data_IF_545395781530
#
_entry.id   IF_545395781530
#
_cell.length_a   1.000
_cell.length_b   1.000
_cell.length_c   1.000
_cell.angle_alpha   90.00
_cell.angle_beta   90.00
_cell.angle_gamma   90.00
#
_symmetry.space_group_name_H-M   'P 1'
#
loop_
_entity.id
_entity.type
_entity.pdbx_description
1 polymer ?
#
# COMPACT_ATOMS: atom_id res chain seq x y z
N UNK A 1 -19.68 14.84 5.90
CA UNK A 1 -18.26 14.23 5.70
C UNK A 1 -17.85 13.01 5.79
N UNK A 2 -18.93 12.13 5.49
CA UNK A 2 -18.61 10.59 6.31
C UNK A 2 -18.53 9.72 5.01
N UNK A 3 -19.08 10.21 3.97
CA UNK A 3 -18.94 9.33 2.81
C UNK A 3 -17.65 9.46 1.80
N UNK A 4 -16.58 10.13 2.19
CA UNK A 4 -15.60 10.31 1.76
C UNK A 4 -14.81 9.64 2.30
N UNK A 5 -14.63 9.59 3.59
CA UNK A 5 -14.09 8.38 4.46
C UNK A 5 -14.12 6.98 4.25
N UNK A 6 -15.84 7.03 4.56
CA UNK A 6 -16.05 5.38 3.62
C UNK A 6 -15.61 5.11 2.40
N UNK A 7 -15.22 5.86 1.21
CA UNK A 7 -14.48 5.23 0.14
C UNK A 7 -13.57 4.94 0.60
N UNK A 8 -12.68 5.73 1.17
CA UNK A 8 -11.00 5.46 1.51
C UNK A 8 -11.29 4.05 1.96
N UNK A 9 -11.76 4.46 3.19
CA UNK A 9 -11.54 3.17 4.08
C UNK A 9 -12.26 1.43 3.31
N UNK A 10 -12.72 1.62 2.49
CA UNK A 10 -12.91 0.93 1.64
C UNK A 10 -11.79 0.52 0.47
N UNK A 11 -10.82 1.20 -0.37
CA UNK A 11 -10.12 1.67 -0.49
C UNK A 11 -8.81 0.78 -0.10
N UNK A 12 -8.42 0.83 1.64
CA UNK A 12 -7.65 -0.16 2.20
C UNK A 12 -8.25 -0.91 2.33
N UNK A 13 -9.12 -1.57 2.29
CA UNK A 13 -9.71 -2.72 2.53
C UNK A 13 -9.61 -3.82 1.61
N UNK A 14 -9.84 -3.17 0.39
CA UNK A 14 -10.07 -3.65 -0.85
C UNK A 14 -8.41 -4.49 -1.05
N UNK A 15 -7.67 -3.10 -1.12
CA UNK A 15 -5.96 -3.42 -1.07
C UNK A 15 -5.43 -4.76 0.12
N UNK A 16 -6.00 -3.92 1.30
CA UNK A 16 -5.43 -5.70 2.08
C UNK A 16 -6.16 -6.76 1.85
N UNK A 17 -7.24 -6.88 1.15
CA UNK A 17 -7.59 -8.27 0.45
C UNK A 17 -6.57 -8.49 -0.29
N UNK A 18 -6.73 -8.00 -1.31
CA UNK A 18 -5.87 -7.95 -2.75
C UNK A 18 -4.18 -8.89 -1.89
N UNK A 19 -3.60 -8.15 -1.15
CA UNK A 19 -2.81 -8.71 -0.43
C UNK A 19 -2.48 -9.90 0.60
N UNK A 20 -3.38 -9.85 1.01
CA UNK A 20 -3.95 -11.27 1.49
C UNK A 20 -4.08 -13.00 0.61
N UNK A 21 -4.64 -12.39 -1.00
CA UNK A 21 -4.78 -13.44 -1.28
C UNK A 21 -3.69 -13.37 -1.84
N UNK A 22 -2.62 -12.53 -2.73
CA UNK A 22 -1.68 -12.63 -2.92
C UNK A 22 0.10 -13.59 -2.09
N UNK A 23 -0.37 -13.11 -0.52
CA UNK A 23 0.71 -14.18 0.45
C UNK A 23 0.02 -15.42 0.50
N UNK A 24 -1.12 -15.91 0.24
CA UNK A 24 -1.99 -17.07 0.01
C UNK A 24 -1.41 -17.82 -1.52
N UNK A 25 -0.83 -17.26 -2.16
CA UNK A 25 -0.56 -17.93 -3.45
C UNK A 25 -1.30 -17.40 -4.28
N UNK A 26 -2.65 -16.62 -4.49
CA UNK A 26 -3.23 -16.08 -5.52
C UNK A 26 -2.12 -15.11 -6.38
N UNK A 27 -2.38 -15.03 -7.41
CA UNK A 27 -1.33 -14.11 -8.24
C UNK A 27 -2.65 -13.48 -9.07
N UNK A 28 -3.45 -13.41 -9.16
CA UNK A 28 -4.99 -12.51 -9.57
C UNK A 28 -4.71 -11.17 -9.47
N UNK A 29 -4.53 -10.62 -8.37
CA UNK A 29 -4.01 -9.71 -8.12
C UNK A 29 -2.65 -8.68 -7.65
N UNK A 30 -1.98 -9.65 -8.02
CA UNK A 30 -0.29 -9.28 -8.01
C UNK A 30 -0.30 -8.28 -8.50
N UNK A 31 0.00 -7.79 -10.10
CA UNK A 31 -0.09 -6.74 -11.11
C UNK A 31 -0.53 -5.60 -10.40
N UNK A 32 -1.81 -5.49 -9.82
CA UNK A 32 -2.26 -4.03 -8.80
C UNK A 32 -1.48 -4.08 -7.76
N UNK A 33 -1.26 -5.13 -6.55
CA UNK A 33 -0.25 -4.96 -6.02
C UNK A 33 1.17 -4.40 -6.40
N UNK A 34 1.59 -4.73 -7.75
CA UNK A 34 3.19 -4.29 -8.03
C UNK A 34 3.09 -2.79 -7.88
N UNK A 35 1.87 -2.61 -9.14
CA UNK A 35 1.53 -1.55 -9.60
C UNK A 35 1.48 -0.26 -8.16
N UNK A 36 0.76 -0.58 -7.47
CA UNK A 36 0.65 0.10 -5.93
C UNK A 36 2.49 0.51 -5.21
N UNK A 37 2.71 -0.90 -5.32
CA UNK A 37 4.14 -1.02 -4.59
C UNK A 37 5.26 -0.02 -5.72
N UNK A 38 4.94 -0.23 -6.55
CA UNK A 38 6.10 0.68 -7.78
C UNK A 38 5.99 2.36 -7.51
N UNK A 39 4.79 2.61 -7.68
CA UNK A 39 4.17 3.73 -7.78
C UNK A 39 4.72 4.38 -6.06
N UNK A 40 4.72 3.78 -5.18
CA UNK A 40 5.37 4.22 -3.95
C UNK A 40 6.33 4.36 -3.46
N UNK A 41 7.25 3.08 -4.59
CA UNK A 41 8.45 3.47 -4.61
C UNK A 41 9.00 4.52 -5.51
N UNK A 42 8.46 4.93 -6.15
CA UNK A 42 8.88 5.74 -6.96
C UNK A 42 8.94 7.13 -6.63
N UNK A 43 7.84 7.43 -5.79
CA UNK A 43 7.40 8.45 -4.73
C UNK A 43 8.16 8.84 -3.86
N UNK A 44 8.88 7.81 -3.30
CA UNK A 44 9.53 7.46 -2.22
C UNK A 44 11.02 8.35 -2.49
N UNK A 45 11.62 7.83 -3.65
CA UNK A 45 12.95 8.33 -4.08
C UNK A 45 12.58 9.38 -4.80
N UNK A 46 11.72 10.19 -5.16
CA UNK A 46 11.65 11.62 -5.58
C UNK A 46 11.76 11.39 -7.33
N UNK A 47 11.35 10.36 -7.49
CA UNK A 47 11.61 9.49 -8.99
C UNK A 47 10.27 9.94 -9.59
N UNK A 48 9.16 10.20 -9.16
CA UNK A 48 7.71 10.83 -9.46
C UNK A 48 7.22 11.39 -8.53
N UNK A 49 6.47 12.78 -8.93
CA UNK A 49 6.18 13.63 -8.87
C UNK A 49 4.36 13.31 -7.81
N UNK A 50 3.92 14.04 -7.04
CA UNK A 50 1.86 13.53 -6.57
C UNK A 50 1.11 13.39 -7.86
N UNK A 51 1.83 14.08 -8.72
CA UNK A 51 0.35 14.49 -9.61
C UNK A 51 0.80 13.66 -10.76
N UNK A 52 1.86 12.58 -10.92
CA UNK A 52 1.92 11.80 -11.80
C UNK A 52 1.10 10.28 -11.51
N UNK A 53 1.06 10.35 -9.66
CA UNK A 53 0.50 9.08 -9.66
C UNK A 53 -1.12 9.16 -9.85
N UNK A 54 -1.44 7.74 -10.18
CA UNK A 54 -2.71 7.10 -10.11
C UNK A 54 -3.51 7.25 -9.16
N UNK A 55 -4.19 8.49 -9.51
CA UNK A 55 -5.48 8.90 -8.36
C UNK A 55 -6.68 7.62 -7.94
N UNK A 56 -6.64 6.98 -8.66
CA UNK A 56 -7.35 5.60 -7.85
C UNK A 56 -7.12 5.28 -6.50
N UNK A 57 -5.92 4.92 -6.40
CA UNK A 57 -4.89 4.04 -5.03
C UNK A 57 -3.94 5.30 -4.39
N UNK A 58 -3.74 6.74 -4.77
CA UNK A 58 -3.29 7.52 -4.62
C UNK A 58 -3.64 7.29 -2.96
N UNK A 59 -4.78 7.44 -2.15
CA UNK A 59 -4.25 7.59 -0.71
C UNK A 59 -3.40 6.24 -0.09
N UNK A 60 -4.14 5.11 -0.87
CA UNK A 60 -2.97 3.84 0.08
C UNK A 60 -1.36 3.97 -0.81
N UNK A 61 -1.10 5.14 -1.97
CA UNK A 61 0.16 4.94 -2.18
C UNK A 61 0.89 5.85 -1.22
N UNK A 62 0.15 7.11 -0.55
CA UNK A 62 0.54 8.22 0.52
C UNK A 62 0.52 7.74 1.29
N UNK A 63 -0.12 6.94 1.91
CA UNK A 63 -0.11 6.15 3.30
C UNK A 63 0.95 5.49 3.44
N UNK A 64 1.20 4.50 2.61
CA UNK A 64 2.00 3.61 2.41
C UNK A 64 3.72 4.19 2.80
N UNK A 65 3.65 4.61 1.52
CA UNK A 65 5.25 6.32 1.51
C UNK A 65 5.04 6.83 3.16
N UNK A 66 4.37 7.63 3.49
CA UNK A 66 4.33 8.09 4.82
C UNK A 66 4.51 6.83 5.95
N UNK A 67 4.17 5.92 5.66
CA UNK A 67 4.28 5.28 6.69
C UNK A 67 5.46 4.35 7.19
N UNK A 68 6.15 4.20 5.45
CA UNK A 68 7.35 3.14 5.45
C UNK A 68 8.22 3.59 4.55
N UNK A 69 8.78 5.16 4.71
CA UNK A 69 9.22 6.06 3.32
C UNK A 69 10.87 5.56 3.50
N UNK A 70 11.75 5.36 4.79
CA UNK A 70 12.91 4.55 4.86
C UNK A 70 13.04 3.20 3.89
N UNK A 71 12.06 2.17 3.84
CA UNK A 71 11.42 0.65 3.41
C UNK A 71 11.53 1.33 1.97
N UNK A 72 10.56 1.96 1.34
CA UNK A 72 10.68 2.56 0.57
C UNK A 72 11.76 2.86 -0.58
N UNK A 73 12.56 4.01 0.13
CA UNK A 73 13.23 4.45 -0.58
C UNK A 73 14.84 3.72 -0.53
N UNK A 74 14.93 2.95 0.58
CA UNK A 74 16.47 2.34 0.95
C UNK A 74 16.48 0.72 0.59
N UNK A 75 15.22 -0.42 0.80
CA UNK A 75 14.97 -1.55 1.34
C UNK A 75 14.63 -2.19 -0.01
N UNK A 76 13.54 -1.42 -0.82
CA UNK A 76 13.50 -2.13 -2.03
C UNK A 76 14.42 -1.84 -2.97
N UNK A 77 15.37 -2.99 -3.12
CA UNK A 77 16.33 -2.96 -4.35
C UNK A 77 15.84 -4.43 -4.66
N UNK A 78 16.26 -3.95 -6.33
CA UNK A 78 14.65 -4.98 -6.74
C UNK A 78 15.49 -6.76 -7.17
N UNK A 79 16.00 -6.89 -6.14
CA UNK A 79 16.40 -8.18 -6.02
C UNK A 79 16.63 -8.59 -4.90
N UNK A 80 16.57 -8.46 -3.57
CA UNK A 80 16.91 -9.30 -2.31
C UNK A 80 15.77 -9.41 -1.61
N UNK A 81 13.84 -9.46 -1.64
CA UNK A 81 13.49 -9.52 -1.04
C UNK A 81 12.38 -10.11 -1.43
N UNK A 82 11.87 -11.46 -0.69
CA UNK A 82 10.83 -12.13 -0.92
C UNK A 82 9.60 -11.22 -1.53
N UNK A 83 8.74 -11.10 -2.54
CA UNK A 83 7.65 -10.49 -2.71
C UNK A 83 6.59 -10.43 -1.38
N UNK A 84 6.48 -12.23 -0.68
CA UNK A 84 5.55 -12.12 0.16
C UNK A 84 6.06 -11.39 1.47
N UNK A 85 7.09 -11.39 1.59
CA UNK A 85 7.70 -10.83 2.94
C UNK A 85 7.38 -8.94 3.13
N UNK A 86 7.33 -8.26 1.54
CA UNK A 86 6.94 -6.87 0.91
C UNK A 86 5.37 -6.84 1.26
N UNK A 87 4.60 -7.98 1.15
CA UNK A 87 3.34 -7.93 0.90
C UNK A 87 3.04 -7.72 2.78
N UNK A 88 3.46 -9.02 3.68
CA UNK A 88 2.74 -8.67 4.61
C UNK A 88 3.43 -7.22 5.60
N UNK A 89 4.47 -7.08 5.23
CA UNK A 89 4.84 -5.67 6.11
C UNK A 89 3.75 -5.00 5.68
N UNK A 90 3.17 -4.71 4.67
CA UNK A 90 2.27 -3.68 4.32
C UNK A 90 1.24 -4.09 4.81
N UNK A 91 0.60 -5.32 4.77
CA UNK A 91 -0.81 -5.85 4.93
C UNK A 91 -1.13 -5.17 6.78
N UNK A 92 0.05 -5.39 7.22
CA UNK A 92 0.33 -5.37 8.67
C UNK A 92 0.07 -3.66 8.93
N UNK A 93 0.69 -2.79 8.04
CA UNK A 93 0.70 -1.25 8.43
C UNK A 93 -0.75 -0.98 7.34
N UNK A 94 -1.30 -2.08 7.02
CA UNK A 94 -2.87 -1.05 6.74
C UNK A 94 -3.64 -1.75 7.99
N UNK A 95 -3.91 -2.69 8.39
CA UNK A 95 -4.58 -3.32 9.33
C UNK A 95 -3.97 -2.79 10.46
N UNK A 96 -3.00 -2.01 11.06
CA UNK A 96 -2.77 -0.87 12.19
C UNK A 96 -3.47 0.26 11.80
N UNK A 97 -3.70 0.98 10.47
CA UNK A 97 -4.79 1.85 10.26
C UNK A 97 -5.73 1.91 10.80
N UNK A 98 -6.66 0.48 10.16
CA UNK A 98 -7.86 -0.29 10.41
C UNK A 98 -8.12 -0.10 11.88
N UNK A 99 -7.47 -0.66 12.75
CA UNK A 99 -7.37 -1.07 14.01
C UNK A 99 -7.22 0.35 15.18
N UNK A 100 -6.57 1.64 14.58
CA UNK A 100 -6.43 2.99 15.38
C UNK A 100 -7.94 3.63 15.35
N UNK A 101 -8.44 3.13 13.68
CA UNK A 101 -9.68 3.78 13.37
C UNK A 101 -11.09 3.43 13.88
N UNK A 102 -10.84 2.37 14.98
CA UNK A 102 -12.17 1.79 15.66
C UNK A 102 -11.43 1.99 17.88
N UNK A 103 -10.40 2.56 17.85
CA UNK A 103 -10.47 3.17 19.26
C UNK A 103 -10.79 4.40 19.45
N UNK A 104 -10.80 5.37 18.08
CA UNK A 104 -11.23 6.65 18.29
C UNK A 104 -12.72 7.04 18.31
N UNK A 105 -13.57 6.05 18.76
CA UNK A 105 -15.28 6.05 19.09
C UNK A 105 -15.40 5.55 20.58
#
# INVERSE_FOLDING_TARGET
>A
MIYAQSIEDQKFNLFALFLKEAINGEQKYKKEIDEVLNEVKHLAKGEKELYEVSKEMLQVILFLRNKNEKFFSTEIDEKQIDDKDIYKKMLSSIELKNSQLINEF
#
